data_IF_967265407069
#
_entry.id   IF_967265407069
#
_cell.length_a   1.000
_cell.length_b   1.000
_cell.length_c   1.000
_cell.angle_alpha   90.00
_cell.angle_beta   90.00
_cell.angle_gamma   90.00
#
_symmetry.space_group_name_H-M   'P 1'
#
loop_
_entity.id
_entity.type
_entity.pdbx_description
1 polymer ?
#
# COMPACT_ATOMS: atom_id res chain seq x y z
N UNK A 1 -30.07 1.45 -22.58
CA UNK A 1 -30.59 3.10 -21.91
C UNK A 1 -29.15 3.98 -22.25
N UNK A 2 -28.88 5.72 -22.95
CA UNK A 2 -28.30 6.17 -22.89
C UNK A 2 -27.44 6.72 -21.58
N UNK A 3 -26.49 5.97 -21.19
CA UNK A 3 -26.00 6.68 -19.38
C UNK A 3 -25.03 8.22 -19.68
N UNK A 4 -25.45 9.35 -18.60
CA UNK A 4 -24.47 10.51 -18.84
C UNK A 4 -23.49 10.22 -18.46
N UNK A 5 -22.23 11.01 -19.14
CA UNK A 5 -21.42 10.68 -18.97
C UNK A 5 -20.60 11.41 -18.04
N UNK A 6 -21.28 11.50 -17.22
CA UNK A 6 -20.38 12.57 -16.08
C UNK A 6 -21.05 11.31 -14.65
N UNK A 7 -22.06 10.27 -15.04
CA UNK A 7 -22.56 8.97 -14.30
C UNK A 7 -22.09 7.80 -14.46
N UNK A 8 -21.26 7.99 -15.61
CA UNK A 8 -20.95 6.43 -15.81
C UNK A 8 -19.72 6.30 -15.00
N UNK A 9 -19.52 4.90 -14.88
CA UNK A 9 -18.49 4.12 -14.26
C UNK A 9 -17.23 4.61 -14.14
N UNK A 10 -16.95 4.86 -15.96
CA UNK A 10 -15.80 5.32 -16.58
C UNK A 10 -15.18 6.96 -16.41
N UNK A 11 -16.36 7.72 -15.86
CA UNK A 11 -15.52 8.93 -15.54
C UNK A 11 -15.58 9.02 -14.34
N UNK A 12 -16.33 8.19 -13.13
CA UNK A 12 -15.67 8.24 -11.35
C UNK A 12 -14.73 7.08 -11.43
N UNK A 13 -14.04 6.39 -12.38
CA UNK A 13 -12.69 5.75 -12.18
C UNK A 13 -11.65 6.58 -12.69
N UNK A 14 -11.60 7.87 -13.80
CA UNK A 14 -10.89 8.97 -13.68
C UNK A 14 -11.11 9.73 -12.75
N UNK A 15 -12.20 9.90 -12.04
CA UNK A 15 -12.02 11.11 -10.88
C UNK A 15 -11.58 10.71 -10.12
N UNK A 16 -11.49 9.29 -9.81
CA UNK A 16 -10.90 8.46 -8.49
C UNK A 16 -9.35 8.46 -8.96
N UNK A 17 -8.95 8.27 -9.93
CA UNK A 17 -7.30 8.42 -10.51
C UNK A 17 -6.71 9.60 -10.53
N UNK A 18 -7.58 10.39 -10.37
CA UNK A 18 -7.18 12.23 -10.58
C UNK A 18 -6.85 12.58 -9.26
N UNK A 19 -7.85 12.14 -8.16
CA UNK A 19 -7.41 12.42 -6.91
C UNK A 19 -6.13 11.83 -6.22
N UNK A 20 -6.04 10.33 -6.62
CA UNK A 20 -5.24 9.52 -6.71
C UNK A 20 -3.78 10.53 -6.93
N UNK A 21 -3.77 10.64 -7.64
CA UNK A 21 -2.64 11.35 -8.61
C UNK A 21 -2.07 12.30 -8.09
N UNK A 22 -2.90 13.02 -7.91
CA UNK A 22 -2.73 14.90 -7.18
C UNK A 22 -2.89 14.63 -5.57
N UNK A 23 -3.07 13.65 -4.80
CA UNK A 23 -2.80 13.40 -3.42
C UNK A 23 -2.00 12.79 -3.16
N UNK A 24 -2.50 11.49 -2.15
CA UNK A 24 -1.17 10.25 -2.20
C UNK A 24 -0.05 10.04 -3.28
N UNK A 25 -0.53 10.38 -4.54
CA UNK A 25 0.62 10.34 -6.11
C UNK A 25 1.42 11.08 -5.66
N UNK A 26 1.48 11.97 -5.29
CA UNK A 26 2.43 13.53 -5.02
C UNK A 26 3.02 13.53 -3.43
N UNK A 27 2.15 13.29 -2.48
CA UNK A 27 2.98 12.75 -1.60
C UNK A 27 3.77 11.42 -1.27
N UNK A 28 3.56 10.62 -1.96
CA UNK A 28 4.83 9.63 -2.36
C UNK A 28 5.85 9.99 -2.93
N UNK A 29 5.93 10.89 -3.94
CA UNK A 29 6.51 11.52 -4.50
C UNK A 29 7.57 12.35 -3.83
N UNK A 30 6.98 13.12 -2.84
CA UNK A 30 8.00 14.11 -2.16
C UNK A 30 8.81 13.07 -1.01
N UNK A 31 7.99 11.86 -0.36
CA UNK A 31 8.37 11.32 0.61
C UNK A 31 9.75 10.24 -0.24
N UNK A 32 9.84 10.04 -1.35
CA UNK A 32 10.84 9.26 -2.41
C UNK A 32 12.36 10.42 -2.15
N UNK A 33 12.22 11.43 -1.97
CA UNK A 33 13.06 11.98 -1.98
C UNK A 33 14.11 11.71 -0.42
N UNK A 34 13.73 11.45 0.06
CA UNK A 34 13.87 11.12 1.75
C UNK A 34 13.72 12.20 2.30
N UNK A 35 13.45 12.33 3.59
CA UNK A 35 12.80 13.04 4.65
C UNK A 35 12.24 14.21 4.10
N UNK A 36 11.31 13.83 2.91
CA UNK A 36 10.10 14.97 2.32
C UNK A 36 10.85 16.34 1.48
N UNK A 37 12.01 15.65 1.18
CA UNK A 37 13.64 16.72 0.42
C UNK A 37 13.98 17.80 1.86
N UNK A 38 13.72 17.65 3.03
CA UNK A 38 13.93 18.38 3.91
C UNK A 38 15.81 18.05 3.97
N UNK A 39 16.21 18.83 4.79
CA UNK A 39 18.00 18.21 5.11
C UNK A 39 18.29 17.55 6.24
N UNK A 40 17.17 17.50 7.32
CA UNK A 40 17.08 16.68 8.20
C UNK A 40 15.99 15.34 8.12
N UNK A 41 15.82 14.25 8.91
CA UNK A 41 14.65 13.35 8.48
C UNK A 41 13.81 13.00 9.45
N UNK A 42 14.66 14.03 10.88
CA UNK A 42 13.61 13.48 12.77
C UNK A 42 12.06 13.74 12.79
N UNK A 43 12.09 15.18 12.59
CA UNK A 43 10.95 15.87 12.43
C UNK A 43 9.81 15.25 11.26
N UNK A 44 10.38 14.92 10.15
CA UNK A 44 9.78 14.08 9.32
C UNK A 44 9.13 12.64 9.05
N UNK A 45 10.18 12.10 9.93
CA UNK A 45 10.05 10.89 10.64
C UNK A 45 9.01 11.13 11.52
N UNK A 46 8.90 11.67 12.39
CA UNK A 46 8.21 11.81 13.67
C UNK A 46 6.71 12.05 13.07
N UNK A 47 6.48 13.18 11.80
CA UNK A 47 5.06 13.70 11.18
C UNK A 47 4.71 12.42 10.53
N UNK A 48 5.66 11.62 9.84
CA UNK A 48 5.16 10.43 8.79
C UNK A 48 4.87 9.40 10.25
N UNK A 49 4.98 8.75 11.42
CA UNK A 49 4.94 8.14 12.31
C UNK A 49 3.77 8.45 12.88
N UNK A 50 3.16 9.81 12.97
CA UNK A 50 1.42 10.46 12.84
C UNK A 50 0.61 9.75 11.87
N UNK A 51 1.05 10.45 10.70
CA UNK A 51 0.31 9.60 9.52
C UNK A 51 -0.01 8.94 9.49
N UNK A 52 1.01 7.44 9.35
CA UNK A 52 0.55 5.95 9.48
C UNK A 52 -0.22 5.68 10.57
N UNK A 53 -0.06 5.87 11.94
CA UNK A 53 -0.55 5.75 13.08
C UNK A 53 -1.98 6.05 13.03
N UNK A 54 -2.45 7.24 13.06
CA UNK A 54 -3.63 7.36 12.32
C UNK A 54 -4.13 6.75 11.16
N UNK A 55 -3.81 6.62 10.28
CA UNK A 55 -4.18 5.93 9.02
C UNK A 55 -4.66 4.73 8.93
N UNK A 56 -3.41 4.01 10.18
CA UNK A 56 -3.81 2.69 10.52
C UNK A 56 -5.22 2.35 11.10
N UNK A 57 -5.48 3.15 11.91
CA UNK A 57 -7.19 3.77 12.77
C UNK A 57 -7.96 4.07 11.72
N UNK A 58 -7.96 5.01 10.98
CA UNK A 58 -8.94 5.63 9.81
C UNK A 58 -8.81 4.40 9.05
N UNK A 59 -8.29 3.92 8.34
CA UNK A 59 -8.64 2.75 7.63
C UNK A 59 -9.71 1.62 8.23
N UNK A 60 -9.30 1.07 9.86
CA UNK A 60 -10.15 0.14 10.09
C UNK A 60 -11.70 0.61 10.08
N UNK A 61 -11.86 1.63 10.78
CA UNK A 61 -12.99 2.68 10.62
C UNK A 61 -13.93 2.97 9.32
N UNK A 62 -12.53 3.22 8.41
CA UNK A 62 -13.30 3.88 6.83
C UNK A 62 -14.42 3.23 6.64
N UNK A 63 -14.50 1.94 6.37
CA UNK A 63 -16.45 1.59 6.26
C UNK A 63 -17.06 1.63 7.02
N UNK A 64 -17.55 2.16 8.14
CA UNK A 64 -18.20 2.74 9.27
C UNK A 64 -18.36 3.42 8.54
N UNK A 65 -17.25 4.79 8.77
CA UNK A 65 -17.66 6.33 8.22
C UNK A 65 -17.99 6.15 6.71
N UNK A 66 -17.55 5.48 6.03
CA UNK A 66 -18.68 5.15 4.07
C UNK A 66 -19.76 5.52 4.51
N UNK A 67 -20.20 3.95 5.34
CA UNK A 67 -21.97 3.92 5.30
C UNK A 67 -22.34 4.89 5.85
N UNK A 68 -21.53 5.72 6.89
CA UNK A 68 -22.49 6.94 7.43
C UNK A 68 -22.86 8.38 6.41
N UNK A 69 -21.45 8.62 6.39
CA UNK A 69 -21.53 9.77 5.38
C UNK A 69 -21.58 9.85 4.00
N UNK A 70 -21.32 8.56 3.49
CA UNK A 70 -21.38 8.05 2.28
C UNK A 70 -20.47 8.46 1.18
N UNK A 71 -19.92 7.74 0.36
CA UNK A 71 -18.68 7.48 -0.52
C UNK A 71 -17.77 8.42 -0.51
N UNK A 72 -19.02 9.42 -1.32
CA UNK A 72 -18.79 10.98 -1.90
C UNK A 72 -17.95 11.81 -1.23
N UNK A 73 -18.52 12.14 0.21
CA UNK A 73 -17.94 12.77 0.86
C UNK A 73 -16.91 12.31 1.96
N UNK A 74 -16.78 10.88 2.29
CA UNK A 74 -15.16 10.25 2.92
C UNK A 74 -14.19 10.47 1.16
N UNK A 75 -14.12 10.47 -0.12
CA UNK A 75 -13.43 10.50 -0.76
C UNK A 75 -13.23 12.21 -0.51
N UNK A 76 -13.86 13.20 -0.48
CA UNK A 76 -13.45 14.86 0.01
C UNK A 76 -13.07 14.91 1.29
N UNK A 77 -13.18 14.41 2.10
CA UNK A 77 -12.44 14.27 3.88
C UNK A 77 -11.12 13.50 3.38
N UNK A 78 -11.21 12.62 2.57
CA UNK A 78 -9.79 12.18 2.25
C UNK A 78 -8.86 12.91 1.22
N UNK A 79 -8.92 13.98 0.73
CA UNK A 79 -8.25 14.65 0.35
C UNK A 79 -7.32 16.23 1.19
N UNK A 80 -8.67 16.94 2.19
CA UNK A 80 -7.90 17.65 2.09
C UNK A 80 -6.90 17.98 3.70
N UNK A 81 -6.42 17.17 3.79
CA UNK A 81 -4.76 16.84 4.69
C UNK A 81 -3.86 16.85 4.58
N UNK A 82 -3.92 16.29 2.87
CA UNK A 82 -2.75 16.05 2.20
C UNK A 82 -2.02 17.95 1.72
N UNK A 83 -2.79 18.68 1.30
CA UNK A 83 -1.97 20.24 0.98
C UNK A 83 -1.79 20.75 2.37
N UNK A 84 -2.29 20.69 3.23
CA UNK A 84 -2.07 21.06 4.87
C UNK A 84 -0.82 20.27 5.23
N UNK A 85 -0.70 19.38 5.07
CA UNK A 85 0.81 18.76 5.38
C UNK A 85 1.74 19.11 4.12
N UNK A 86 1.51 19.34 3.28
CA UNK A 86 2.53 20.19 2.35
C UNK A 86 2.80 21.06 2.57
N UNK A 87 1.66 22.58 3.32
CA UNK A 87 1.95 23.54 3.56
C UNK A 87 2.66 24.03 4.80
N UNK A 88 2.61 22.92 5.66
CA UNK A 88 3.18 22.23 6.73
C UNK A 88 4.82 22.38 6.31
N UNK A 89 5.11 21.54 5.56
CA UNK A 89 6.31 21.35 5.03
C UNK A 89 6.95 23.01 4.13
N UNK A 90 6.30 23.57 3.38
CA UNK A 90 6.59 24.77 3.14
C UNK A 90 7.17 25.61 4.16
N UNK A 91 6.17 25.89 5.04
CA UNK A 91 7.03 26.68 6.25
C UNK A 91 8.15 26.34 6.84
N UNK A 92 8.12 24.90 6.95
CA UNK A 92 9.06 24.30 8.15
C UNK A 92 10.79 24.92 6.99
N UNK A 93 10.49 24.42 5.39
CA UNK A 93 11.57 24.68 4.34
C UNK A 93 12.05 26.44 4.16
N UNK A 94 11.07 27.12 4.69
CA UNK A 94 11.02 28.59 4.79
C UNK A 94 11.34 29.26 5.71
N UNK A 95 10.74 28.79 6.85
CA UNK A 95 11.23 29.81 8.44
C UNK A 95 11.37 28.62 9.19
N UNK A 96 11.40 27.24 9.62
CA UNK A 96 11.80 26.57 10.13
C UNK A 96 10.40 26.22 10.72
N UNK A 97 9.17 26.85 10.26
CA UNK A 97 7.87 26.11 11.50
C UNK A 97 7.55 24.46 11.66
N UNK A 98 8.05 23.97 12.67
CA UNK A 98 7.96 22.97 13.12
C UNK A 98 6.54 22.13 13.33
N UNK A 99 5.29 22.96 14.13
CA UNK A 99 3.98 22.68 14.70
C UNK A 99 3.28 22.25 13.66
N UNK A 100 3.26 23.24 12.58
CA UNK A 100 2.31 23.07 11.31
C UNK A 100 2.95 21.76 10.45
N UNK A 101 4.08 20.93 10.47
CA UNK A 101 4.56 19.89 9.60
C UNK A 101 3.33 18.57 11.25
N UNK A 102 3.49 18.85 11.77
CA UNK A 102 3.38 17.75 13.27
C UNK A 102 1.25 17.92 12.88
N UNK A 103 0.76 19.19 12.66
CA UNK A 103 -0.97 19.14 12.66
C UNK A 103 -0.89 18.77 11.35
N UNK A 104 -0.75 18.96 10.37
CA UNK A 104 -0.27 18.52 8.80
C UNK A 104 -0.57 16.98 8.87
N UNK A 105 0.38 16.28 9.52
CA UNK A 105 0.41 15.24 9.51
C UNK A 105 -0.62 14.38 10.11
N UNK A 106 -1.39 15.27 11.31
CA UNK A 106 -2.33 14.61 11.78
C UNK A 106 -3.94 14.40 10.74
N UNK A 107 -3.43 15.98 10.28
CA UNK A 107 -5.01 16.17 9.31
C UNK A 107 -4.88 15.14 8.21
N UNK A 108 -3.65 15.02 7.68
CA UNK A 108 -3.37 14.26 6.63
C UNK A 108 -3.49 12.32 6.61
N UNK A 109 -3.01 11.92 7.83
CA UNK A 109 -3.43 10.52 8.50
C UNK A 109 -4.62 10.16 8.27
N UNK A 110 -5.37 10.94 9.26
CA UNK A 110 -6.93 10.87 9.09
C UNK A 110 -7.52 11.09 7.89
N UNK A 111 -7.24 11.90 6.69
CA UNK A 111 -7.23 12.42 5.31
C UNK A 111 -6.95 10.70 4.53
N UNK A 112 -5.62 10.11 5.21
CA UNK A 112 -5.30 9.06 3.90
C UNK A 112 -6.04 7.87 4.53
N UNK A 113 -6.26 7.13 5.66
CA UNK A 113 -7.19 5.99 5.95
C UNK A 113 -8.81 6.53 5.37
N UNK A 114 -9.26 7.85 5.26
CA UNK A 114 -10.71 7.89 4.63
C UNK A 114 -10.60 8.00 3.20
N UNK A 115 -9.73 8.45 2.72
CA UNK A 115 -9.11 8.09 0.86
C UNK A 115 -9.25 6.73 0.53
N UNK A 116 -7.80 6.01 1.50
CA UNK A 116 -8.19 4.36 0.92
C UNK A 116 -9.28 3.77 0.83
N UNK A 117 -9.86 3.57 1.91
CA UNK A 117 -11.26 2.63 2.46
C UNK A 117 -12.35 3.46 1.46
N UNK A 118 -12.27 5.12 0.46
CA UNK A 118 -13.34 5.28 0.07
C UNK A 118 -13.01 4.86 -1.66
N UNK A 119 -11.55 5.01 -1.60
CA UNK A 119 -11.32 4.79 -3.24
C UNK A 119 -11.05 3.25 -3.49
N UNK A 120 -10.72 2.18 -2.74
CA UNK A 120 -10.86 0.60 -2.49
C UNK A 120 -12.40 0.32 -3.07
N UNK A 121 -13.12 1.21 -2.25
CA UNK A 121 -15.03 0.72 -2.26
C UNK A 121 -15.68 0.96 -3.37
N UNK A 122 -14.87 2.12 -4.16
CA UNK A 122 -15.84 2.11 -5.20
C UNK A 122 -14.66 1.53 -6.27
N UNK A 123 -13.49 1.40 -6.88
CA UNK A 123 -13.02 0.83 -7.77
C UNK A 123 -13.32 -0.34 -7.63
N UNK A 124 -13.55 -1.16 -6.55
CA UNK A 124 -14.27 -2.77 -6.76
C UNK A 124 -15.94 -2.42 -6.95
N UNK A 125 -16.62 -1.38 -6.25
CA UNK A 125 -18.08 -1.76 -6.22
C UNK A 125 -18.42 -0.82 -7.43
N UNK A 126 -18.33 0.14 -8.48
CA UNK A 126 -18.92 0.91 -9.12
C UNK A 126 -18.42 0.24 -10.59
N UNK A 127 -17.39 -0.59 -11.08
CA UNK A 127 -17.16 -1.59 -12.02
C UNK A 127 -18.65 -3.10 -12.21
N UNK A 128 -18.80 -3.06 -13.31
CA UNK A 128 -19.11 -4.04 -13.60
C UNK A 128 -18.47 -5.38 -13.29
N UNK A 129 -19.01 -6.67 -13.05
CA UNK A 129 -18.30 -8.26 -12.93
C UNK A 129 -17.60 -8.38 -13.79
N UNK A 130 -17.98 -8.14 -15.05
CA UNK A 130 -17.38 -8.22 -16.24
C UNK A 130 -16.76 -7.67 -16.93
N UNK A 131 -16.86 -6.34 -16.16
CA UNK A 131 -15.61 -4.90 -17.55
C UNK A 131 -14.67 -5.05 -15.66
N UNK A 132 -14.62 -5.61 -14.82
CA UNK A 132 -14.11 -5.10 -13.26
C UNK A 132 -12.20 -5.03 -13.82
N UNK A 133 -11.50 -5.81 -14.74
CA UNK A 133 -10.18 -5.90 -15.16
C UNK A 133 -10.10 -4.26 -15.88
N UNK A 134 -10.59 -4.16 -16.50
CA UNK A 134 -10.43 -2.95 -17.51
C UNK A 134 -10.01 -1.67 -16.48
N UNK A 135 -11.35 -1.81 -15.75
CA UNK A 135 -11.49 -0.28 -14.95
C UNK A 135 -10.40 -0.51 -13.73
N UNK A 136 -9.94 -1.63 -13.25
CA UNK A 136 -8.84 -1.98 -12.35
C UNK A 136 -7.79 -1.08 -13.01
N UNK A 137 -7.25 -1.94 -14.39
CA UNK A 137 -6.17 -1.35 -15.13
C UNK A 137 -6.18 0.30 -15.29
N UNK A 138 -7.31 0.94 -15.65
CA UNK A 138 -6.86 2.30 -15.64
C UNK A 138 -7.13 3.09 -14.05
N UNK A 139 -7.61 2.42 -13.07
CA UNK A 139 -7.16 2.88 -11.69
C UNK A 139 -5.38 2.72 -11.60
N UNK A 140 -5.25 1.69 -12.27
CA UNK A 140 -3.95 1.38 -11.54
C UNK A 140 -2.76 2.29 -12.19
N UNK A 141 -2.86 2.58 -13.49
CA UNK A 141 -2.21 3.77 -14.41
C UNK A 141 -2.24 4.66 -13.79
N UNK A 142 -3.32 5.45 -13.18
CA UNK A 142 -3.55 6.73 -12.58
C UNK A 142 -2.60 6.57 -11.29
N UNK A 143 -2.92 5.33 -10.48
CA UNK A 143 -1.73 5.24 -9.11
C UNK A 143 -0.43 5.11 -9.24
N UNK A 144 -0.10 4.72 -10.17
CA UNK A 144 1.84 4.40 -11.01
C UNK A 144 2.11 5.31 -11.31
N UNK A 145 1.09 5.89 -12.18
CA UNK A 145 1.47 8.00 -12.49
C UNK A 145 2.20 8.31 -11.96
N UNK A 146 1.38 9.07 -10.52
CA UNK A 146 1.22 9.70 -9.87
C UNK A 146 2.76 9.99 -9.41
N UNK A 147 3.47 8.61 -8.44
CA UNK A 147 4.41 8.48 -7.90
C UNK A 147 5.18 9.26 -9.27
N UNK A 148 5.36 8.90 -10.28
CA UNK A 148 6.34 9.12 -11.22
C UNK A 148 6.48 10.11 -12.05
N UNK A 149 4.92 10.70 -12.22
CA UNK A 149 5.53 12.84 -12.42
C UNK A 149 6.14 13.24 -11.61
N UNK A 150 5.32 13.23 -10.41
CA UNK A 150 5.94 13.46 -9.11
C UNK A 150 7.47 13.73 -8.94
N UNK A 151 7.84 12.49 -8.92
CA UNK A 151 9.36 12.33 -9.34
C UNK A 151 10.16 13.06 -10.29
N UNK A 152 9.76 12.76 -11.42
CA UNK A 152 9.98 13.71 -12.45
C UNK A 152 9.89 15.50 -12.18
N UNK A 153 9.11 15.67 -11.88
CA UNK A 153 8.78 17.12 -11.86
C UNK A 153 10.12 17.67 -10.79
N UNK A 154 10.26 16.71 -9.00
CA UNK A 154 11.12 17.05 -8.67
C UNK A 154 12.31 17.27 -8.76
N UNK A 155 12.81 15.95 -9.80
CA UNK A 155 14.23 16.12 -10.79
C UNK A 155 13.92 17.03 -11.65
N UNK A 156 13.00 17.52 -12.15
CA UNK A 156 14.03 18.46 -13.31
C UNK A 156 13.54 19.96 -12.36
N UNK A 157 13.12 20.11 -11.33
CA UNK A 157 13.17 21.27 -10.42
C UNK A 157 14.60 21.61 -9.59
N UNK A 158 15.38 20.93 -9.51
CA UNK A 158 16.34 20.75 -8.45
C UNK A 158 17.57 19.80 -9.11
N UNK A 159 17.90 20.16 -10.42
CA UNK A 159 18.89 19.74 -11.76
C UNK A 159 19.76 20.27 -11.70
N UNK A 160 19.61 21.88 -11.10
CA UNK A 160 20.55 23.04 -10.81
C UNK A 160 21.95 22.15 -10.13
N UNK A 161 23.47 22.78 -11.18
CA UNK A 161 24.52 22.42 -10.56
C UNK A 161 24.77 23.08 -8.56
N UNK A 162 24.00 23.70 -8.40
CA UNK A 162 23.90 24.47 -6.91
C UNK A 162 23.43 23.58 -6.16
N UNK A 163 22.60 22.71 -6.74
CA UNK A 163 21.79 21.12 -5.76
C UNK A 163 23.00 20.48 -5.56
N UNK A 164 24.16 20.47 -5.48
CA UNK A 164 25.19 19.08 -5.99
C UNK A 164 25.29 18.69 -4.35
N UNK A 165 25.12 19.44 -2.99
CA UNK A 165 26.00 19.07 -1.96
C UNK A 165 24.53 18.45 -0.61
N UNK A 166 24.79 18.04 0.01
CA UNK A 166 23.57 18.31 1.35
C UNK A 166 22.70 19.37 1.74
N UNK A 167 21.26 19.33 1.43
CA UNK A 167 19.96 20.34 1.53
C UNK A 167 19.17 19.71 1.68
N UNK A 168 18.46 20.87 1.21
CA UNK A 168 16.90 20.83 1.43
C UNK A 168 16.09 21.34 -0.36
N UNK A 169 15.02 20.67 -1.15
CA UNK A 169 14.80 20.94 -1.54
C UNK A 169 14.16 22.41 -1.53
N UNK A 170 14.10 23.07 -2.89
CA UNK A 170 13.81 24.31 -3.65
C UNK A 170 12.45 24.26 -2.18
N UNK A 171 11.57 25.85 -2.29
CA UNK A 171 10.69 26.10 -1.65
C UNK A 171 9.58 26.28 -2.68
N UNK A 172 9.74 26.26 -3.95
CA UNK A 172 9.03 26.21 -4.86
C UNK A 172 8.25 24.93 -5.12
N UNK A 173 9.05 23.97 -4.95
CA UNK A 173 8.24 22.65 -5.16
C UNK A 173 7.48 22.15 -4.45
N UNK A 174 7.05 22.82 -2.43
CA UNK A 174 6.66 22.32 -2.33
C UNK A 174 4.97 23.42 -2.33
N UNK A 175 5.56 24.80 -2.82
CA UNK A 175 3.97 25.11 -3.36
C UNK A 175 3.56 24.77 -4.70
N UNK A 176 4.33 23.91 -5.53
CA UNK A 176 3.20 23.54 -6.59
C UNK A 176 2.42 22.38 -5.75
N UNK A 177 3.78 21.38 -4.73
CA UNK A 177 2.64 20.14 -4.26
C UNK A 177 1.49 20.65 -3.71
N UNK A 178 1.58 21.65 -3.04
CA UNK A 178 -0.12 22.20 -2.16
C UNK A 178 -0.64 22.77 -3.07
N UNK A 179 -0.33 23.36 -4.33
CA UNK A 179 -1.32 23.66 -5.45
C UNK A 179 -2.18 22.36 -5.92
N UNK A 180 -1.26 21.69 -6.46
CA UNK A 180 -1.94 20.64 -6.67
C UNK A 180 -2.70 19.93 -6.28
N UNK A 181 -2.54 19.54 -4.85
CA UNK A 181 -3.08 18.89 -3.94
C UNK A 181 -4.46 19.25 -3.63
N UNK A 182 -4.22 20.94 -3.62
CA UNK A 182 -5.86 21.50 -3.62
C UNK A 182 -7.12 21.43 -4.46
N UNK A 183 -6.27 20.74 -5.40
CA UNK A 183 -7.19 20.63 -6.58
C UNK A 183 -8.17 18.90 -6.55
N UNK A 184 -7.55 18.54 -5.34
CA UNK A 184 -7.99 16.95 -5.08
C UNK A 184 -9.20 17.26 -4.87
N UNK A 185 -9.76 17.88 -3.89
CA UNK A 185 -10.71 18.74 -3.06
C UNK A 185 -12.05 18.77 -3.78
N UNK A 186 -11.63 19.91 -5.16
CA UNK A 186 -12.86 20.19 -6.50
C UNK A 186 -12.96 18.36 -6.97
N UNK A 187 -11.80 17.80 -7.52
CA UNK A 187 -12.33 16.84 -8.07
C UNK A 187 -12.70 15.64 -7.69
N UNK A 188 -12.52 15.86 -5.92
CA UNK A 188 -13.54 14.81 -5.11
C UNK A 188 -14.92 15.07 -5.58
N UNK A 189 -15.20 16.13 -5.39
CA UNK A 189 -16.98 16.84 -5.83
C UNK A 189 -17.34 16.13 -6.77
N UNK A 190 -16.56 15.86 -8.04
CA UNK A 190 -17.39 15.40 -9.03
C UNK A 190 -17.77 14.01 -8.66
N UNK A 191 -16.88 12.83 -7.57
CA UNK A 191 -17.90 12.06 -7.91
C UNK A 191 -19.09 11.79 -7.44
N UNK A 192 -19.62 10.79 -8.36
CA UNK A 192 -20.82 10.31 -8.16
C UNK A 192 -21.12 9.39 -7.30
N UNK A 193 -22.49 10.30 -6.44
CA UNK A 193 -22.37 8.71 -5.15
C UNK A 193 -23.33 7.38 -5.64
N UNK A 194 -22.50 6.35 -4.97
CA UNK A 194 -23.26 5.52 -5.51
C UNK A 194 -24.76 5.10 -5.79
N UNK A 195 -25.65 5.44 -5.33
CA UNK A 195 -26.96 5.49 -5.97
C UNK A 195 -27.43 6.04 -7.22
N UNK A 196 -26.40 6.93 -7.84
CA UNK A 196 -26.67 7.80 -8.84
C UNK A 196 -25.87 7.31 -10.15
N UNK A 197 -24.84 6.43 -9.53
CA UNK A 197 -24.03 5.84 -10.88
C UNK A 197 -25.06 5.04 -11.52
N UNK A 198 -24.68 5.37 -13.22
CA UNK A 198 -25.65 4.48 -14.23
C UNK A 198 -24.22 3.25 -14.89
N UNK A 199 -24.59 2.33 -14.98
CA UNK A 199 -24.12 1.56 -15.65
C UNK A 199 -24.81 1.41 -17.04
N UNK A 200 -23.61 0.98 -17.68
CA UNK A 200 -23.97 0.72 -18.85
C UNK A 200 -25.35 -0.51 -19.53
N UNK A 201 -25.25 -1.50 -18.63
CA UNK A 201 -26.63 -2.09 -18.71
C UNK A 201 -27.29 -2.30 -17.46
N UNK A 202 -27.54 -0.92 -17.34
CA UNK A 202 -29.03 -0.46 -16.12
C UNK A 202 -28.47 -0.65 -15.00
N UNK A 203 -27.79 -2.40 -14.52
CA UNK A 203 -27.37 -2.42 -13.13
C UNK A 203 -27.14 -1.40 -12.13
N UNK A 204 -27.78 -1.70 -10.75
CA UNK A 204 -27.53 -0.61 -10.04
C UNK A 204 -26.27 -0.90 -9.16
N UNK A 205 -25.69 -0.09 -8.52
CA UNK A 205 -23.88 -0.11 -7.56
C UNK A 205 -24.45 -1.16 -6.35
N UNK A 206 -24.03 -2.25 -6.10
CA UNK A 206 -24.15 -2.80 -4.77
C UNK A 206 -23.05 -2.15 -3.89
N UNK A 207 -23.83 -1.21 -2.93
CA UNK A 207 -22.95 -0.50 -1.32
C UNK A 207 -23.08 -1.94 -0.44
N UNK A 208 -21.60 -2.42 -0.04
CA UNK A 208 -21.61 -2.92 1.24
C UNK A 208 -22.31 -1.75 1.81
N UNK A 209 -23.89 -2.25 3.11
CA UNK A 209 -24.28 -1.58 3.68
C UNK A 209 -23.50 -2.07 5.28
N UNK A 210 -22.44 -1.51 5.97
CA UNK A 210 -22.43 -2.42 7.26
C UNK A 210 -23.68 -1.58 8.48
N UNK A 211 -24.38 -2.75 8.74
CA UNK A 211 -25.54 -2.40 9.76
C UNK A 211 -25.38 -2.36 10.36
N UNK A 212 -23.99 -2.39 11.29
CA UNK A 212 -23.78 -2.26 12.76
C UNK A 212 -22.22 -2.26 13.06
N UNK A 213 -21.76 -1.21 13.11
CA UNK A 213 -20.22 -1.02 13.26
C UNK A 213 -19.44 -1.85 14.38
N UNK A 214 -20.25 -2.11 15.46
CA UNK A 214 -19.80 -2.99 16.42
C UNK A 214 -19.89 -4.74 15.86
N UNK A 215 -20.33 -5.27 14.91
CA UNK A 215 -20.28 -6.35 14.67
C UNK A 215 -19.25 -6.44 13.14
N UNK A 216 -18.54 -5.02 12.58
CA UNK A 216 -17.52 -5.21 11.54
C UNK A 216 -16.74 -5.16 12.93
N UNK A 217 -16.61 -5.00 13.54
CA UNK A 217 -15.61 -4.74 14.55
C UNK A 217 -15.23 -6.22 15.12
N UNK A 218 -16.40 -6.91 15.50
CA UNK A 218 -16.19 -7.68 15.76
C UNK A 218 -15.54 -8.69 15.05
N UNK A 219 -16.58 -9.14 14.02
CA UNK A 219 -15.97 -9.77 12.18
C UNK A 219 -14.06 -9.56 12.36
N UNK A 220 -13.53 -8.28 12.23
CA UNK A 220 -11.85 -8.23 12.01
C UNK A 220 -11.58 -8.50 13.40
N UNK A 221 -11.66 -8.62 14.21
CA UNK A 221 -11.53 -9.01 15.60
C UNK A 221 -11.49 -10.74 15.73
N UNK A 222 -12.53 -11.83 14.75
CA UNK A 222 -12.51 -12.86 15.04
C UNK A 222 -11.36 -13.49 13.54
N UNK A 223 -11.37 -12.11 12.59
CA UNK A 223 -10.56 -13.03 11.43
C UNK A 223 -9.16 -12.60 11.96
N UNK A 224 -8.48 -11.64 12.80
CA UNK A 224 -7.59 -11.45 13.55
C UNK A 224 -7.27 -12.52 14.06
N UNK A 225 -7.88 -12.95 14.71
CA UNK A 225 -7.42 -14.38 15.94
C UNK A 225 -7.28 -15.60 15.01
N UNK A 226 -7.58 -15.91 13.75
CA UNK A 226 -7.25 -16.96 12.55
C UNK A 226 -5.45 -17.44 13.19
N UNK A 227 -5.37 -18.39 12.93
CA UNK A 227 -4.23 -18.76 13.49
C UNK A 227 -3.13 -18.68 12.11
N UNK A 228 -3.37 -18.59 11.10
CA UNK A 228 -2.99 -18.17 9.85
C UNK A 228 -2.45 -16.84 9.47
N UNK A 229 -3.44 -16.01 10.37
CA UNK A 229 -3.21 -14.58 10.04
C UNK A 229 -2.53 -14.27 11.28
N UNK A 230 -2.40 -14.79 12.31
CA UNK A 230 -1.59 -14.94 13.44
C UNK A 230 0.06 -14.82 13.41
N UNK A 231 0.16 -15.88 12.50
CA UNK A 231 1.38 -16.31 12.19
C UNK A 231 1.90 -15.36 11.02
N UNK A 232 0.82 -14.86 9.92
CA UNK A 232 1.40 -13.98 9.05
C UNK A 232 2.12 -12.49 9.59
N UNK A 233 1.68 -12.18 11.15
CA UNK A 233 1.20 -10.97 11.67
C UNK A 233 3.13 -10.15 11.43
N UNK A 234 3.95 -10.92 11.83
CA UNK A 234 5.69 -10.14 11.59
C UNK A 234 5.61 -10.39 10.48
N UNK A 235 5.39 -11.14 9.33
CA UNK A 235 5.08 -10.55 7.85
C UNK A 235 4.77 -9.43 7.40
N UNK A 236 3.29 -9.37 7.89
CA UNK A 236 2.47 -7.91 7.70
C UNK A 236 3.54 -6.70 7.98
N UNK A 237 4.33 -6.96 9.39
CA UNK A 237 4.94 -5.41 10.03
C UNK A 237 6.18 -5.66 9.62
N UNK A 238 6.91 -6.68 8.70
CA UNK A 238 8.02 -6.81 8.39
C UNK A 238 8.03 -6.21 6.80
N UNK A 239 7.38 -6.61 5.60
CA UNK A 239 6.69 -5.49 4.40
C UNK A 239 7.16 -4.28 4.52
N UNK A 240 6.74 -3.68 5.39
CA UNK A 240 6.82 -1.99 5.33
C UNK A 240 7.97 -1.44 6.40
N UNK A 241 8.29 -2.18 7.51
CA UNK A 241 9.49 -2.09 8.62
C UNK A 241 10.47 -1.46 7.69
N UNK A 242 10.77 -1.16 6.67
CA UNK A 242 11.81 -0.28 6.40
C UNK A 242 12.41 1.19 5.61
N UNK A 243 11.83 1.63 6.78
CA UNK A 243 11.90 3.50 6.51
C UNK A 243 12.61 4.21 6.92
N UNK A 244 14.12 3.43 7.41
CA UNK A 244 15.05 3.76 7.20
C UNK A 244 16.19 3.94 5.75
N UNK A 245 15.29 3.48 4.72
CA UNK A 245 15.46 3.94 3.26
C UNK A 245 15.74 5.59 3.34
N UNK A 246 14.55 6.03 3.86
CA UNK A 246 14.42 7.50 3.75
C UNK A 246 16.26 8.58 4.71
N UNK A 247 16.31 7.58 5.09
CA UNK A 247 17.22 8.69 6.47
C UNK A 247 18.67 7.91 5.86
N UNK A 248 18.60 6.85 4.89
CA UNK A 248 19.82 6.37 3.76
C UNK A 248 20.28 7.42 3.12
N UNK A 249 18.68 7.82 2.31
CA UNK A 249 18.87 9.06 0.98
C UNK A 249 19.14 10.33 1.52
N UNK A 250 19.11 10.67 2.66
CA UNK A 250 18.81 12.00 3.83
C UNK A 250 20.70 12.14 4.07
N UNK A 251 21.47 11.00 4.76
CA UNK A 251 22.66 10.92 5.11
C UNK A 251 23.51 10.88 4.40
N UNK A 252 23.32 10.44 2.88
CA UNK A 252 24.97 9.91 1.91
C UNK A 252 24.28 11.14 0.59
N UNK A 253 23.03 11.16 0.65
CA UNK A 253 23.13 11.54 -1.16
C UNK A 253 22.76 13.28 -1.14
N UNK A 254 23.58 13.87 -2.31
CA UNK A 254 22.73 15.36 -2.33
C UNK A 254 21.20 15.55 -2.37
N UNK A 255 21.03 16.93 -3.18
CA UNK A 255 19.45 16.33 -3.05
C UNK A 255 19.39 16.21 -4.77
N UNK A 256 20.30 16.65 -5.86
CA UNK A 256 20.09 15.82 -6.74
C UNK A 256 19.80 14.80 -6.97
N UNK A 257 20.81 13.83 -6.20
CA UNK A 257 20.75 12.64 -6.01
C UNK A 257 20.08 11.70 -5.48
N UNK A 258 19.20 12.21 -4.63
CA UNK A 258 17.79 12.31 -4.05
C UNK A 258 16.62 12.14 -4.56
N UNK A 259 16.38 13.04 -5.69
CA UNK A 259 15.73 13.27 -6.78
C UNK A 259 15.42 12.36 -7.57
N UNK A 260 16.84 12.17 -8.20
CA UNK A 260 16.90 11.03 -9.19
C UNK A 260 16.92 9.63 -8.74
N UNK A 261 17.10 8.92 -7.07
CA UNK A 261 17.37 8.28 -7.00
C UNK A 261 15.19 7.73 -7.00
N UNK A 262 14.70 9.09 -6.23
CA UNK A 262 13.10 8.72 -6.33
C UNK A 262 12.40 8.45 -7.39
N UNK A 263 13.11 9.26 -8.42
CA UNK A 263 12.58 9.04 -9.94
C UNK A 263 12.83 7.10 -9.73
N UNK A 264 14.14 6.83 -10.35
CA UNK A 264 14.17 5.88 -10.71
C UNK A 264 13.73 4.74 -9.92
N UNK A 265 13.76 4.81 -8.79
CA UNK A 265 13.43 3.56 -8.01
C UNK A 265 11.90 3.10 -8.17
N UNK A 266 11.01 4.07 -8.73
CA UNK A 266 9.57 3.77 -9.04
C UNK A 266 9.63 2.78 -10.14
N UNK A 267 10.87 3.02 -11.29
CA UNK A 267 11.06 1.43 -12.45
C UNK A 267 11.13 0.34 -11.65
N UNK A 268 12.48 0.36 -10.58
CA UNK A 268 12.79 -1.03 -9.95
C UNK A 268 11.03 -1.21 -9.24
N UNK A 269 10.15 -0.76 -8.40
CA UNK A 269 9.24 -1.46 -8.24
C UNK A 269 8.15 -1.77 -8.88
N UNK A 270 7.93 -1.22 -10.22
CA UNK A 270 7.35 -1.58 -11.56
C UNK A 270 8.09 -2.90 -11.84
N UNK A 271 9.21 -3.36 -12.07
CA UNK A 271 9.89 -4.23 -12.64
C UNK A 271 9.40 -5.38 -11.23
N UNK A 272 9.85 -5.01 -10.01
CA UNK A 272 9.38 -6.03 -8.99
C UNK A 272 8.07 -6.73 -9.25
N UNK A 273 6.68 -5.50 -9.20
CA UNK A 273 5.69 -6.23 -9.62
C UNK A 273 5.56 -6.98 -10.90
N UNK A 274 5.73 -6.57 -11.74
CA UNK A 274 5.84 -7.72 -12.74
C UNK A 274 6.37 -8.69 -13.41
N UNK A 275 7.90 -8.97 -12.45
CA UNK A 275 8.07 -10.29 -12.23
C UNK A 275 7.27 -11.03 -11.45
N UNK A 276 6.84 -10.47 -10.65
CA UNK A 276 6.35 -11.10 -9.42
C UNK A 276 4.28 -11.99 -9.79
N UNK A 277 4.38 -10.93 -10.57
CA UNK A 277 2.71 -10.94 -11.44
C UNK A 277 3.21 -11.94 -12.37
N UNK A 278 4.12 -11.81 -13.16
CA UNK A 278 4.34 -13.39 -13.95
C UNK A 278 4.49 -14.27 -13.17
N UNK A 279 5.33 -14.67 -12.26
CA UNK A 279 5.22 -15.62 -11.62
C UNK A 279 3.84 -16.71 -11.21
N UNK A 280 3.32 -15.40 -10.37
CA UNK A 280 1.73 -15.90 -9.87
C UNK A 280 0.54 -16.37 -10.81
N UNK A 281 1.03 -15.47 -12.17
CA UNK A 281 -0.29 -16.01 -12.98
C UNK A 281 0.56 -16.92 -13.90
N UNK A 282 1.75 -17.45 -13.70
CA UNK A 282 1.85 -18.89 -14.81
C UNK A 282 1.13 -20.03 -14.84
N UNK A 283 0.23 -20.31 -15.44
CA UNK A 283 -0.29 -21.41 -15.99
C UNK A 283 0.73 -22.79 -15.86
N UNK A 284 1.99 -22.64 -15.98
CA UNK A 284 2.97 -23.50 -15.81
C UNK A 284 2.87 -24.28 -14.58
N UNK A 285 2.57 -23.71 -13.55
CA UNK A 285 2.99 -24.52 -12.03
C UNK A 285 0.94 -24.50 -11.32
N UNK A 286 0.91 -25.27 -10.24
CA UNK A 286 -0.10 -25.39 -9.26
C UNK A 286 0.07 -24.05 -8.45
N UNK A 287 -1.00 -23.25 -7.90
CA UNK A 287 -1.23 -22.33 -7.05
C UNK A 287 -0.16 -22.22 -5.83
N UNK A 288 0.04 -23.43 -5.11
CA UNK A 288 0.13 -23.87 -4.12
C UNK A 288 2.10 -23.69 -4.42
N UNK A 289 2.46 -24.64 -5.77
CA UNK A 289 3.42 -23.90 -6.04
C UNK A 289 4.26 -23.19 -6.22
N UNK A 290 3.48 -22.31 -6.94
CA UNK A 290 3.97 -20.71 -7.43
C UNK A 290 4.04 -19.99 -6.35
N UNK A 291 3.13 -20.25 -5.28
CA UNK A 291 3.58 -19.53 -3.60
C UNK A 291 4.47 -19.91 -3.37
N UNK A 292 4.76 -21.14 -3.32
CA UNK A 292 6.40 -22.21 -2.58
C UNK A 292 7.31 -21.19 -3.00
N UNK A 293 7.15 -21.46 -4.63
CA UNK A 293 8.27 -20.87 -5.47
C UNK A 293 8.50 -19.20 -5.30
N UNK A 294 7.36 -18.63 -4.85
CA UNK A 294 7.84 -17.17 -4.63
C UNK A 294 8.43 -16.71 -3.42
N UNK A 295 7.60 -17.39 -2.51
CA UNK A 295 8.30 -17.71 -0.78
C UNK A 295 9.91 -18.03 -1.23
N UNK A 296 10.55 -18.64 -1.31
CA UNK A 296 12.00 -18.93 -1.52
C UNK A 296 12.98 -18.00 -2.10
N UNK A 297 11.95 -17.66 -3.42
CA UNK A 297 12.60 -16.30 -4.36
C UNK A 297 12.59 -15.02 -3.27
N UNK A 298 11.54 -14.78 -2.67
CA UNK A 298 11.08 -13.90 -1.70
C UNK A 298 13.02 -13.65 -0.82
N UNK A 299 12.71 -15.12 0.21
CA UNK A 299 13.85 -15.28 0.96
C UNK A 299 14.92 -14.95 0.55
N UNK A 300 15.56 -15.43 -0.84
CA UNK A 300 16.65 -15.12 -1.72
C UNK A 300 17.13 -14.16 -2.00
N UNK A 301 15.95 -13.24 -3.02
CA UNK A 301 16.37 -11.16 -2.90
C UNK A 301 16.13 -10.66 -1.92
N UNK A 302 15.37 -11.04 -0.78
CA UNK A 302 15.62 -9.97 1.23
C UNK A 302 17.08 -10.66 1.32
N UNK A 303 17.77 -11.64 1.75
CA UNK A 303 19.05 -11.62 1.94
C UNK A 303 20.00 -10.90 1.00
N UNK A 304 20.12 -11.30 -0.53
CA UNK A 304 20.97 -10.32 -1.28
C UNK A 304 20.45 -8.93 -0.71
N UNK A 305 19.60 -8.50 -1.18
CA UNK A 305 19.54 -6.84 -0.97
C UNK A 305 19.76 -6.11 0.58
N UNK A 306 19.42 -7.33 1.58
CA UNK A 306 20.13 -6.52 2.57
C UNK A 306 21.43 -6.62 3.19
N UNK A 307 21.95 -8.23 2.93
CA UNK A 307 23.39 -8.25 2.92
C UNK A 307 24.31 -7.28 1.73
N UNK A 308 23.84 -6.99 0.63
CA UNK A 308 24.32 -5.50 0.35
C UNK A 308 24.35 -4.46 1.18
N UNK A 309 22.75 -4.16 1.42
CA UNK A 309 22.54 -2.75 2.22
C UNK A 309 23.81 -2.64 3.46
N UNK A 310 23.84 -3.67 4.19
CA UNK A 310 24.70 -3.97 5.60
C UNK A 310 26.43 -3.39 5.05
N UNK A 311 26.62 -4.11 4.21
CA UNK A 311 28.04 -3.92 3.61
C UNK A 311 28.28 -2.27 3.64
N UNK A 312 27.23 -1.72 2.33
CA UNK A 312 27.25 -0.42 2.02
C UNK A 312 27.21 0.39 3.03
N UNK A 313 26.68 0.15 3.95
CA UNK A 313 26.14 0.45 4.86
C UNK A 313 27.31 0.77 6.32
N UNK A 314 28.23 0.19 6.16
CA UNK A 314 28.99 0.19 7.35
C UNK A 314 30.26 0.38 6.65
N UNK A 315 30.54 0.68 5.02
CA UNK A 315 31.51 1.14 4.59
C UNK A 315 30.88 2.72 4.31
N UNK A 316 30.00 3.27 4.27
CA UNK A 316 29.29 4.64 4.40
C UNK A 316 29.70 5.14 6.05
N UNK A 317 29.12 4.26 6.74
CA UNK A 317 29.50 4.74 8.65
C UNK A 317 30.79 5.63 8.78
N UNK A 318 31.88 4.62 7.83
CA UNK A 318 33.18 4.61 8.19
C UNK A 318 33.44 6.12 7.59
N UNK A 319 33.02 6.29 5.97
CA UNK A 319 33.76 7.38 5.70
C UNK A 319 32.86 8.52 4.96
N UNK A 320 31.43 8.39 5.39
CA UNK A 320 30.48 9.58 5.45
C UNK A 320 29.95 10.18 4.38
N UNK A 321 30.42 9.77 3.30
CA UNK A 321 30.37 10.20 2.08
C UNK A 321 29.20 11.44 1.61
N UNK A 322 29.01 12.55 1.09
CA UNK A 322 28.51 12.85 0.52
C UNK A 322 27.96 13.02 -1.29
N UNK A 323 27.21 12.14 -1.25
CA UNK A 323 27.35 11.73 -3.09
C UNK A 323 26.20 12.56 -3.66
N UNK A 324 26.72 12.76 -4.84
CA UNK A 324 25.78 13.42 -5.94
C UNK A 324 26.07 12.45 -6.97
N UNK A 325 24.84 12.43 -7.95
CA UNK A 325 24.86 11.52 -8.88
C UNK A 325 26.44 11.65 -9.89
N UNK A 326 26.96 12.24 -9.78
CA UNK A 326 28.07 12.15 -10.54
C UNK A 326 29.66 11.72 -10.19
N UNK A 327 28.94 11.53 -8.64
CA UNK A 327 30.21 11.03 -7.77
C UNK A 327 30.66 9.23 -8.47
N UNK A 328 31.66 9.11 -8.24
CA UNK A 328 32.08 7.59 -8.43
C UNK A 328 31.58 6.66 -7.55
N UNK A 329 31.35 7.16 -5.95
CA UNK A 329 30.92 5.64 -5.30
C UNK A 329 29.26 6.19 -5.52
N UNK A 330 28.68 6.71 -5.99
CA UNK A 330 27.15 6.86 -6.27
C UNK A 330 26.16 5.68 -6.38
N UNK A 331 26.80 5.23 -7.42
CA UNK A 331 25.99 3.80 -7.74
C UNK A 331 25.52 2.74 -6.68
N UNK A 332 27.26 2.77 -5.76
CA UNK A 332 26.82 1.61 -4.51
C UNK A 332 25.73 2.01 -3.73
N UNK A 333 25.62 3.40 -3.42
CA UNK A 333 24.40 3.42 -2.08
C UNK A 333 23.27 3.26 -3.02
N UNK A 334 23.27 3.68 -4.93
CA UNK A 334 22.06 4.14 -4.98
C UNK A 334 21.40 2.58 -5.56
N UNK A 335 22.37 1.25 -6.17
CA UNK A 335 21.34 0.12 -5.98
C UNK A 335 20.88 -0.47 -4.62
N UNK A 336 21.66 0.07 -3.40
CA UNK A 336 21.17 -0.77 -2.26
C UNK A 336 19.85 -0.07 -1.86
N UNK A 337 19.49 1.11 -2.76
CA UNK A 337 17.84 1.59 -2.76
C UNK A 337 17.30 1.13 -3.30
N UNK A 338 17.45 0.31 -4.68
CA UNK A 338 16.80 0.24 -5.32
C UNK A 338 16.60 -1.47 -5.31
N UNK A 339 17.29 -1.78 -5.33
CA UNK A 339 17.28 -3.20 -4.59
C UNK A 339 16.23 -3.13 -2.85
N UNK A 340 16.59 -2.46 -2.18
CA UNK A 340 15.56 -2.34 -1.30
C UNK A 340 14.26 -1.96 -1.82
N UNK A 341 13.67 -1.20 -2.52
CA UNK A 341 12.20 -0.86 -2.97
C UNK A 341 11.64 -2.41 -4.08
N UNK A 342 12.44 -3.32 -4.79
CA UNK A 342 12.34 -3.65 -5.36
C UNK A 342 12.27 -5.37 -4.10
N UNK A 343 12.87 -5.70 -3.41
CA UNK A 343 13.11 -6.67 -2.49
C UNK A 343 11.59 -6.58 -2.02
N UNK A 344 10.94 -5.01 -1.48
CA UNK A 344 10.13 -4.44 -0.58
C UNK A 344 8.78 -4.84 -1.60
N UNK A 345 8.45 -4.50 -2.83
CA UNK A 345 7.73 -4.60 -3.28
C UNK A 345 7.24 -6.20 -4.02
N UNK A 346 7.77 -7.02 -3.94
CA UNK A 346 8.17 -8.45 -4.63
C UNK A 346 7.62 -8.96 -3.22
N UNK A 347 8.08 -8.29 -1.91
CA UNK A 347 7.13 -9.05 -0.79
C UNK A 347 5.52 -8.88 -0.89
N UNK A 348 5.34 -7.21 -0.99
CA UNK A 348 4.38 -6.75 -0.52
C UNK A 348 3.34 -7.45 -1.79
N UNK A 349 4.01 -7.70 -2.95
CA UNK A 349 2.96 -8.27 -4.37
C UNK A 349 2.58 -9.83 -3.80
N UNK A 350 3.81 -11.02 -3.53
CA UNK A 350 3.59 -11.80 -2.81
C UNK A 350 2.53 -12.14 -1.74
N UNK A 351 2.65 -11.09 -0.70
CA UNK A 351 1.58 -11.33 0.10
C UNK A 351 0.16 -10.83 0.14
N UNK A 352 0.20 -10.09 -0.60
CA UNK A 352 -1.15 -9.49 -1.17
C UNK A 352 -1.80 -10.79 -1.49
N UNK A 353 -1.14 -11.86 -2.87
CA UNK A 353 -1.43 -12.35 -3.31
C UNK A 353 -1.91 -14.27 -2.61
N UNK A 354 -0.87 -14.10 -1.54
CA UNK A 354 -1.05 -15.43 -0.75
C UNK A 354 -2.71 -15.21 0.07
N UNK A 355 -2.92 -13.49 0.52
CA UNK A 355 -4.23 -13.48 1.51
C UNK A 355 -5.33 -13.45 0.52
N UNK A 356 -4.77 -13.13 -0.37
CA UNK A 356 -6.18 -13.14 -2.06
C UNK A 356 -6.46 -15.02 -2.20
N UNK A 357 -5.73 -16.08 -1.79
CA UNK A 357 -6.43 -17.40 -1.95
C UNK A 357 -6.56 -17.91 -0.54
N UNK A 358 -6.34 -17.33 0.52
CA UNK A 358 -6.99 -18.00 1.73
C UNK A 358 -8.49 -18.06 1.72
N UNK A 359 -9.14 -17.29 1.34
CA UNK A 359 -10.91 -17.29 1.54
C UNK A 359 -11.62 -17.16 -0.01
N UNK A 360 -12.38 -17.49 -0.44
CA UNK A 360 -13.23 -17.00 -1.60
C UNK A 360 -14.72 -15.99 -1.00
N UNK A 361 -14.89 -16.04 0.18
CA UNK A 361 -15.62 -15.18 0.63
C UNK A 361 -15.04 -13.78 0.33
N UNK A 362 -15.85 -13.02 -0.28
CA UNK A 362 -15.67 -11.55 -0.39
C UNK A 362 -15.72 -10.85 0.61
N UNK A 363 -16.56 -11.28 1.90
CA UNK A 363 -15.97 -9.82 2.97
C UNK A 363 -15.25 -10.29 3.86
N UNK A 364 -15.01 -11.95 3.76
CA UNK A 364 -13.94 -12.08 4.59
C UNK A 364 -12.50 -11.76 3.77
N UNK A 365 -12.42 -12.12 2.88
CA UNK A 365 -11.26 -11.60 1.92
C UNK A 365 -10.95 -9.76 2.42
N UNK A 366 -12.52 -9.18 2.21
CA UNK A 366 -12.26 -7.52 2.66
C UNK A 366 -11.63 -7.46 3.90
N UNK A 367 -12.28 -8.11 5.34
CA UNK A 367 -11.23 -8.58 6.49
C UNK A 367 -10.29 -8.24 6.39
N UNK A 368 -9.66 -9.87 5.31
CA UNK A 368 -7.97 -10.07 5.79
C UNK A 368 -7.40 -8.88 4.92
N UNK A 369 -7.70 -8.52 3.92
CA UNK A 369 -6.70 -7.57 3.48
C UNK A 369 -6.82 -5.95 3.93
N UNK A 370 -7.84 -5.84 4.86
CA UNK A 370 -8.44 -4.72 5.95
C UNK A 370 -7.09 -4.88 6.77
N UNK A 371 -7.23 -5.91 7.49
CA UNK A 371 -6.22 -6.20 8.90
C UNK A 371 -5.12 -6.12 8.03
N UNK A 372 -4.42 -6.78 6.99
CA UNK A 372 -3.08 -6.66 6.43
C UNK A 372 -2.59 -5.09 6.20
N UNK A 373 -4.02 -4.32 5.87
CA UNK A 373 -3.26 -2.76 5.19
C UNK A 373 -2.73 -2.18 6.63
N UNK A 374 -4.13 -2.29 7.66
CA UNK A 374 -3.72 -2.10 9.02
C UNK A 374 -1.94 -2.05 9.87
N UNK A 375 -2.07 -3.41 9.69
CA UNK A 375 -0.98 -3.84 10.45
C UNK A 375 -0.18 -3.67 9.55
N UNK A 376 0.47 -3.34 8.46
CA UNK A 376 1.41 -2.38 7.94
C UNK A 376 1.57 -1.21 8.18
N UNK A 377 0.38 -0.61 8.14
CA UNK A 377 0.81 1.29 8.57
C UNK A 377 1.04 1.13 9.72
N UNK A 378 0.15 0.25 11.16
CA UNK A 378 1.15 0.09 12.29
C UNK A 378 2.83 0.22 12.38
N UNK A 379 2.99 -0.71 11.21
CA UNK A 379 4.37 -1.53 11.45
C UNK A 379 5.08 -0.23 10.84
N UNK A 380 4.82 0.76 9.81
CA UNK A 380 5.53 1.92 9.12
C UNK A 380 5.35 3.09 10.58
N UNK A 381 4.53 2.78 11.07
CA UNK A 381 3.99 4.17 12.53
C UNK A 381 5.20 3.47 13.01
N UNK A 382 5.74 2.88 13.65
CA UNK A 382 6.52 2.21 14.91
C UNK A 382 8.21 2.09 14.11
N UNK A 383 8.41 2.03 12.42
CA UNK A 383 9.54 2.08 11.93
C UNK A 383 10.12 3.60 11.95
N UNK A 384 9.31 4.43 11.48
CA UNK A 384 9.26 5.64 11.38
C UNK A 384 9.86 6.34 12.75
N UNK A 385 8.94 6.34 13.77
CA UNK A 385 9.41 6.45 14.92
C UNK A 385 10.35 6.59 15.57
N UNK A 386 11.28 5.03 14.99
CA UNK A 386 12.16 4.56 15.77
C UNK A 386 13.40 5.30 14.94
N UNK A 387 13.12 5.75 13.54
CA UNK A 387 13.98 7.01 13.29
C UNK A 387 13.76 7.91 13.31
N UNK A 388 13.19 8.93 14.24
CA UNK A 388 13.53 9.71 14.76
C UNK A 388 14.77 10.15 15.23
N UNK A 389 15.30 9.01 16.17
CA UNK A 389 16.32 9.21 16.52
C UNK A 389 17.39 9.03 15.51
N UNK A 390 18.76 10.16 15.69
CA UNK A 390 19.98 9.74 14.90
C UNK A 390 21.04 8.29 15.81
N UNK A 391 20.48 7.49 14.90
CA UNK A 391 21.16 6.16 15.49
C UNK A 391 22.31 6.35 14.50
N UNK A 392 23.41 6.00 15.48
CA UNK A 392 24.85 5.67 14.60
C UNK A 392 24.56 4.56 13.45
N UNK A 393 25.22 5.20 12.36
CA UNK A 393 25.45 4.84 11.18
C UNK A 393 24.13 4.12 11.11
N UNK A 394 22.97 4.05 11.25
CA UNK A 394 21.60 4.51 11.06
C UNK A 394 21.38 2.30 11.71
N UNK A 395 22.21 1.82 12.46
CA UNK A 395 22.46 0.17 12.79
C UNK A 395 21.67 0.26 13.40
N UNK A 396 20.69 0.48 14.26
CA UNK A 396 19.39 0.06 14.93
C UNK A 396 18.17 -0.32 14.13
N UNK A 397 17.75 0.59 13.29
CA UNK A 397 17.08 0.67 12.33
C UNK A 397 17.05 -0.73 11.89
N UNK A 398 18.22 -0.91 11.15
CA UNK A 398 18.57 -1.87 10.12
C UNK A 398 18.33 -2.87 10.86
N UNK A 399 18.99 -3.17 12.30
CA UNK A 399 18.91 -4.44 12.81
C UNK A 399 17.47 -4.74 13.39
N UNK A 400 16.65 -3.76 13.89
CA UNK A 400 15.80 -4.40 13.84
C UNK A 400 14.61 -4.84 12.84
N UNK A 401 14.90 -4.08 11.82
CA UNK A 401 13.79 -4.50 9.90
C UNK A 401 14.63 -6.36 10.06
N UNK A 402 15.93 -6.15 10.03
CA UNK A 402 17.20 -7.34 9.70
C UNK A 402 16.30 -8.51 10.60
N UNK A 403 16.40 -8.24 11.98
CA UNK A 403 15.89 -9.27 12.98
C UNK A 403 14.14 -9.69 12.47
N UNK A 404 13.11 -8.56 12.17
CA UNK A 404 11.69 -9.08 11.52
C UNK A 404 11.72 -9.87 10.81
N UNK A 405 12.38 -9.49 10.14
CA UNK A 405 12.60 -10.27 8.46
C UNK A 405 12.97 -11.95 9.01
N UNK A 406 13.95 -12.17 9.62
CA UNK A 406 14.53 -13.30 9.33
C UNK A 406 13.10 -14.18 10.75
N UNK A 407 12.76 -13.16 11.59
CA UNK A 407 11.65 -13.62 12.45
C UNK A 407 10.21 -14.39 11.75
N UNK A 408 10.47 -13.39 10.48
CA UNK A 408 9.11 -13.40 9.88
C UNK A 408 9.20 -14.63 8.94
N UNK A 409 10.31 -15.18 8.97
CA UNK A 409 10.57 -16.47 7.63
C UNK A 409 9.80 -17.76 8.22
N UNK A 410 9.95 -18.12 9.55
CA UNK A 410 9.23 -19.38 10.21
C UNK A 410 7.97 -19.76 10.00
N UNK A 411 7.03 -18.39 10.56
CA UNK A 411 5.84 -18.55 10.57
C UNK A 411 5.28 -18.61 9.52
N UNK A 412 5.63 -17.61 8.33
CA UNK A 412 5.10 -17.94 7.29
C UNK A 412 5.67 -19.08 6.33
N UNK A 413 6.69 -19.69 6.56
CA UNK A 413 7.39 -20.82 6.14
C UNK A 413 5.97 -22.11 6.50
N UNK A 414 5.66 -21.74 7.59
CA UNK A 414 4.37 -22.91 8.16
C UNK A 414 3.26 -22.66 7.69
N UNK A 415 3.15 -21.68 7.22
CA UNK A 415 1.66 -21.03 6.97
C UNK A 415 1.72 -21.21 5.42
N UNK A 416 3.30 -20.72 4.18
CA UNK A 416 2.94 -21.39 2.84
C UNK A 416 2.66 -23.16 3.07
N UNK A 417 3.56 -24.29 3.88
CA UNK A 417 3.08 -25.19 3.88
C UNK A 417 1.70 -25.76 3.95
N UNK A 418 1.44 -25.51 4.67
CA UNK A 418 0.07 -25.28 5.48
C UNK A 418 -1.59 -25.03 4.61
N UNK A 419 -0.77 -23.98 3.73
CA UNK A 419 -1.68 -23.38 2.85
C UNK A 419 -2.62 -24.07 1.72
N UNK A 420 -3.65 -24.68 1.83
CA UNK A 420 -4.53 -24.57 0.59
C UNK A 420 -5.34 -23.79 0.25
N UNK A 421 -4.76 -23.80 -1.66
CA UNK A 421 -5.49 -22.35 -1.72
C UNK A 421 -6.36 -22.37 -2.26
N UNK A 422 -7.59 -21.69 -2.04
CA UNK A 422 -9.33 -21.70 -2.80
C UNK A 422 -9.00 -21.13 -3.94
N UNK A 423 -8.79 -21.93 -4.88
CA UNK A 423 -9.02 -22.15 -6.27
C UNK A 423 -10.38 -21.56 -6.32
N UNK A 424 -11.15 -20.04 -6.66
CA UNK A 424 -12.11 -19.31 -7.74
C UNK A 424 -11.64 -20.70 -8.69
N UNK A 425 -12.88 -21.37 -8.91
CA UNK A 425 -13.51 -22.25 -9.84
C UNK A 425 -13.31 -20.87 -10.83
N UNK A 426 -12.59 -20.69 -11.83
CA UNK A 426 -12.83 -19.73 -13.11
C UNK A 426 -14.93 -19.78 -13.23
N UNK A 427 -15.10 -19.04 -13.77
CA UNK A 427 -16.64 -18.65 -14.05
C UNK A 427 -16.45 -19.25 -16.15
N UNK A 428 -16.43 -20.36 -15.44
CA UNK A 428 -16.91 -20.87 -16.83
C UNK A 428 -18.28 -19.63 -16.87
N UNK A 429 -18.51 -19.15 -17.80
CA UNK A 429 -19.93 -18.29 -18.19
C UNK A 429 -20.13 -19.60 -18.96
N UNK A 430 -20.60 -21.08 -18.33
CA UNK A 430 -21.83 -21.64 -19.28
C UNK A 430 -22.90 -20.74 -19.34
N UNK A 431 -23.15 -20.44 -20.57
CA UNK A 431 -24.34 -19.69 -21.15
C UNK A 431 -25.47 -20.72 -20.96
N UNK A 432 -26.62 -20.79 -20.05
CA UNK A 432 -27.38 -21.40 -19.59
C UNK A 432 -28.45 -20.54 -18.77
N UNK A 433 -29.07 -19.56 -19.04
CA UNK A 433 -30.26 -19.02 -18.61
C UNK A 433 -30.74 -20.07 -17.63
N UNK A 434 -31.14 -19.76 -16.20
CA UNK A 434 -31.96 -20.22 -15.47
C UNK A 434 -31.74 -19.35 -14.09
N UNK A 435 -33.32 -19.16 -13.68
CA UNK A 435 -33.24 -18.10 -12.24
C UNK A 435 -32.73 -18.80 -11.20
N UNK A 436 -31.45 -18.44 -10.32
CA UNK A 436 -31.70 -18.93 -8.90
C UNK A 436 -32.00 -18.43 -7.91
N UNK A 437 -33.29 -18.48 -7.57
CA UNK A 437 -34.22 -17.62 -6.44
C UNK A 437 -33.17 -18.31 -5.12
N UNK A 438 -32.73 -16.81 -4.29
CA UNK A 438 -32.34 -16.70 -3.06
C UNK A 438 -33.94 -17.63 -2.01
N UNK A 439 -33.72 -18.80 -2.41
CA UNK A 439 -34.03 -19.35 -0.81
C UNK A 439 -33.37 -19.77 0.62
N UNK A 440 -34.30 -19.75 1.69
CA UNK A 440 -33.29 -19.48 3.16
C UNK A 440 -32.71 -21.21 3.24
N UNK A 441 -31.58 -20.70 3.62
CA UNK A 441 -31.11 -22.00 4.85
C UNK A 441 -30.29 -21.49 5.87
N UNK A 442 -31.46 -21.93 6.70
CA UNK A 442 -31.84 -21.51 8.39
C UNK A 442 -30.49 -22.55 8.47
N UNK A 443 -30.39 -22.23 10.37
CA UNK A 443 -29.33 -22.38 11.26
C UNK A 443 -29.87 -23.96 11.15
N UNK A 444 -29.40 -24.98 11.06
CA UNK A 444 -29.71 -26.40 11.83
C UNK A 444 -27.72 -27.35 11.99
N UNK A 445 -27.85 -27.55 13.22
CA UNK A 445 -26.90 -28.01 14.23
C UNK A 445 -26.85 -29.51 13.26
N UNK A 446 -25.49 -29.84 12.94
CA UNK A 446 -25.05 -31.40 13.04
C UNK A 446 -23.93 -31.98 13.58
N UNK A 447 -24.67 -32.45 15.26
CA UNK A 447 -23.69 -33.12 16.12
C UNK A 447 -23.55 -34.52 15.02
N UNK A 448 -22.52 -34.94 15.33
CA UNK A 448 -21.50 -36.60 14.81
C UNK A 448 -21.79 -37.20 15.33
N UNK A 449 -22.55 -38.36 15.62
CA UNK A 449 -22.18 -39.59 16.15
C UNK A 449 -22.76 -40.39 15.42
N UNK A 450 -22.32 -42.06 15.11
CA UNK A 450 -22.40 -42.92 14.81
C UNK A 450 -23.10 -43.51 13.04
N UNK A 451 -21.53 -44.15 12.20
CA UNK A 451 -21.68 -45.31 12.03
C UNK A 451 -20.76 -45.92 11.16
N UNK A 452 -19.74 -46.13 12.50
CA UNK A 452 -18.18 -47.37 12.22
C UNK A 452 -19.10 -48.39 12.62
N UNK A 453 -19.52 -49.51 12.13
CA UNK A 453 -19.87 -50.96 12.82
C UNK A 453 -20.77 -51.35 11.29
N UNK A 454 -20.32 -51.68 9.92
CA UNK A 454 -20.87 -51.99 8.78
C UNK A 454 -20.19 -52.71 7.82
N UNK A 455 -19.14 -52.69 7.70
CA UNK A 455 -17.74 -52.83 6.54
C UNK A 455 -16.46 -54.25 6.96
N UNK A 456 -17.48 -54.89 7.49
CA UNK A 456 -16.46 -56.43 8.11
C UNK A 456 -16.90 -57.62 8.20
N UNK A 457 -17.77 -58.05 7.29
CA UNK A 457 -18.80 -58.81 6.82
C UNK A 457 -17.95 -59.67 5.97
N UNK A 458 -17.12 -59.62 5.01
CA UNK A 458 -16.88 -59.90 3.70
C UNK A 458 -15.47 -60.69 3.42
N UNK A 459 -14.75 -60.78 4.39
CA UNK A 459 -13.51 -61.11 4.51
C UNK A 459 -12.87 -62.06 5.72
N UNK A 460 -13.75 -63.27 6.28
CA UNK A 460 -13.23 -64.41 6.42
C UNK A 460 -13.93 -64.91 7.80
#
# INVERSE_FOLDING_TARGET
MRTHWYRSTMFNAFVIGLVGLTNPGLWNAMNSLGAAGQASPFLINAANALVFGLMGVFCLFGSVISSKVGLKWTLVLGTIGYPIYSAGLYLNNRWGVEWLVLFGACTCGISAGLFWSSEGAVALGYARPEKKGKYLNIWLIFRTLGPMIGGAMVLGMNHDANAKSKGKVGYTTYLIFVFLQCLGTPIALFLTPPEKVERSDGSKVKVLKVESALDEVKGIWNTLKKRHVLLLLPLFWAAYFNQYTGNFQTFYFGVRARALIGFVSNFATLAASTIMSLLLDSKRFEVKTRIKIGFYYLVAIHIVAWTYGWVIQEKYTRTTPVLDWESPGFVEGFFVLLLWSFAQQSLANWMYYLVSTMTDNITELARLTGILRGQESFGQAVAFGLCTRNWYGGRVPLAVNTILLVLAIVPTYIVVQQHEPITRATDAVNDDGSDVTVENVGWEKTTRSDNVEQDLAEKA
#
